data_IF_315252762382
#
_entry.id   IF_315252762382
#
_cell.length_a   1.000
_cell.length_b   1.000
_cell.length_c   1.000
_cell.angle_alpha   90.00
_cell.angle_beta   90.00
_cell.angle_gamma   90.00
#
_symmetry.space_group_name_H-M   'P 1'
#
loop_
_entity.id
_entity.type
_entity.pdbx_description
1 polymer ?
#
# COMPACT_ATOMS: atom_id res chain seq x y z
N UNK A 1 23.93 3.06 28.77
CA UNK A 1 23.33 3.84 27.07
C UNK A 1 23.51 5.20 27.24
N UNK A 2 24.05 5.79 26.54
CA UNK A 2 24.04 7.32 26.49
C UNK A 2 22.58 8.09 25.84
N UNK A 3 22.87 9.09 26.60
CA UNK A 3 21.21 9.89 25.83
C UNK A 3 21.46 10.21 24.46
N UNK A 4 22.18 10.46 23.69
CA UNK A 4 22.38 10.32 22.25
C UNK A 4 21.83 9.18 21.60
N UNK A 5 22.96 8.12 22.27
CA UNK A 5 22.33 6.57 21.68
C UNK A 5 20.91 6.24 21.86
N UNK A 6 20.16 6.44 23.15
CA UNK A 6 18.62 6.26 23.50
C UNK A 6 17.79 6.82 22.43
N UNK A 7 18.01 8.65 22.38
CA UNK A 7 17.47 9.22 21.34
C UNK A 7 17.22 9.00 19.92
N UNK A 8 18.83 7.97 19.16
CA UNK A 8 19.09 7.78 17.75
C UNK A 8 17.97 6.50 17.96
N UNK A 9 18.30 5.63 18.55
CA UNK A 9 16.89 4.44 19.03
C UNK A 9 15.70 4.83 18.92
N UNK A 10 15.40 5.52 19.26
CA UNK A 10 13.49 6.14 19.86
C UNK A 10 13.31 6.61 18.41
N UNK A 11 14.09 7.62 17.61
CA UNK A 11 13.92 8.16 16.12
C UNK A 11 13.83 6.74 14.79
N UNK A 12 15.26 6.24 15.14
CA UNK A 12 15.05 4.92 14.10
C UNK A 12 13.75 4.00 14.31
N UNK A 13 13.23 3.27 15.45
CA UNK A 13 12.23 3.08 16.14
C UNK A 13 11.36 3.32 15.66
N UNK A 14 10.63 4.40 16.01
CA UNK A 14 9.81 5.62 15.65
C UNK A 14 9.60 5.88 13.88
N UNK A 15 10.13 5.96 12.81
CA UNK A 15 10.67 5.95 11.85
C UNK A 15 10.48 4.52 10.97
N UNK A 16 10.54 3.62 11.60
CA UNK A 16 10.55 2.41 11.17
C UNK A 16 9.02 1.93 11.17
N UNK A 17 8.23 2.24 12.46
CA UNK A 17 6.82 1.89 12.80
C UNK A 17 6.04 2.64 12.15
N UNK A 18 6.36 4.62 12.20
CA UNK A 18 5.54 4.95 10.80
C UNK A 18 5.65 4.65 10.00
N UNK A 19 6.44 3.60 9.06
CA UNK A 19 7.12 3.48 7.86
C UNK A 19 5.81 1.81 7.32
N UNK A 20 6.06 1.32 8.76
CA UNK A 20 5.53 -0.26 8.36
C UNK A 20 3.63 0.38 8.56
N UNK A 21 3.19 1.17 9.99
CA UNK A 21 1.88 1.25 10.27
C UNK A 21 1.55 1.85 8.49
N UNK A 22 1.66 2.92 8.42
CA UNK A 22 1.19 3.71 6.64
C UNK A 22 1.51 2.98 5.75
N UNK A 23 2.87 1.89 5.39
CA UNK A 23 2.75 0.85 4.62
C UNK A 23 1.56 0.22 4.61
N UNK A 24 1.16 -0.33 5.91
CA UNK A 24 0.31 -1.39 5.89
C UNK A 24 -1.39 -0.80 5.50
N UNK A 25 -1.92 0.23 6.04
CA UNK A 25 -2.31 0.91 5.88
C UNK A 25 -2.39 1.44 4.25
N UNK A 26 -1.92 1.61 3.53
CA UNK A 26 -1.78 1.98 2.33
C UNK A 26 -1.72 0.91 0.93
N UNK A 27 -0.98 -0.01 1.43
CA UNK A 27 -0.77 -1.52 0.64
C UNK A 27 -2.13 -2.02 1.05
N UNK A 28 -3.53 -1.92 1.98
CA UNK A 28 -4.38 -2.31 1.92
C UNK A 28 -5.55 -2.03 0.94
N UNK A 29 -5.45 -0.15 1.20
CA UNK A 29 -6.33 0.78 0.44
C UNK A 29 -6.45 0.16 -1.06
N UNK A 30 -4.49 -0.08 -1.66
CA UNK A 30 -4.50 -0.40 -3.02
C UNK A 30 -4.85 -1.31 -3.37
N UNK A 31 -4.63 -2.51 -2.58
CA UNK A 31 -5.24 -3.92 -2.86
C UNK A 31 -6.77 -4.03 -3.15
N UNK A 32 -7.58 -3.48 -1.82
CA UNK A 32 -8.59 -3.12 -1.97
C UNK A 32 -8.96 -2.16 -3.80
N UNK A 33 -8.59 -1.00 -3.79
CA UNK A 33 -8.44 -0.85 -5.18
C UNK A 33 -8.47 -1.69 -6.38
N UNK A 34 -7.48 -2.81 -6.56
CA UNK A 34 -7.06 -3.16 -7.69
C UNK A 34 -8.35 -4.37 -7.82
N UNK A 35 -9.42 -4.40 -6.88
CA UNK A 35 -10.03 -5.57 -6.83
C UNK A 35 -11.57 -4.49 -7.18
N UNK A 36 -12.05 -3.44 -7.27
CA UNK A 36 -12.98 -2.44 -7.29
C UNK A 36 -13.37 -1.85 -6.29
N UNK A 37 -12.89 -2.01 -4.77
CA UNK A 37 -13.44 -1.85 -3.68
C UNK A 37 -13.98 -0.31 -4.32
N UNK A 38 -15.12 0.29 -4.04
CA UNK A 38 -15.60 1.52 -4.04
C UNK A 38 -15.23 2.31 -3.07
N UNK A 39 -15.20 1.82 -1.49
CA UNK A 39 -15.29 2.75 -0.60
C UNK A 39 -13.45 3.20 -0.20
N UNK A 40 -12.85 1.84 -0.84
CA UNK A 40 -11.13 2.10 -0.51
C UNK A 40 -10.67 2.94 -1.68
N UNK A 41 -11.18 2.99 -2.94
CA UNK A 41 -11.17 3.87 -4.13
C UNK A 41 -11.71 5.20 -4.16
N UNK A 42 -12.68 5.72 -3.13
CA UNK A 42 -13.17 6.89 -2.42
C UNK A 42 -12.37 7.08 -1.40
N UNK A 43 -12.11 6.50 -0.69
CA UNK A 43 -11.26 6.90 0.63
C UNK A 43 -9.83 7.63 0.20
N UNK A 44 -8.92 6.72 -0.93
CA UNK A 44 -7.87 7.41 -1.53
C UNK A 44 -8.11 8.58 -2.11
N UNK A 45 -9.21 8.65 -2.83
CA UNK A 45 -9.60 10.12 -3.74
C UNK A 45 -9.76 11.09 -2.68
N UNK A 46 -10.55 10.99 -1.49
CA UNK A 46 -10.66 11.70 -0.48
C UNK A 46 -9.11 12.38 0.26
N UNK A 47 -8.52 11.28 0.51
CA UNK A 47 -7.28 11.84 1.40
C UNK A 47 -6.27 12.22 0.58
N UNK A 48 -6.19 12.03 -0.19
CA UNK A 48 -5.00 11.96 -1.35
C UNK A 48 -4.84 12.64 -2.79
N UNK A 49 -3.99 13.49 -2.90
CA UNK A 49 -3.72 14.15 -4.34
C UNK A 49 -3.34 12.78 -5.15
N UNK A 50 -3.65 12.62 -6.27
CA UNK A 50 -3.04 11.95 -7.32
C UNK A 50 -1.50 11.30 -7.21
N UNK A 51 -0.77 13.04 -7.48
CA UNK A 51 0.84 12.88 -7.38
C UNK A 51 1.56 12.38 -6.03
N UNK A 52 0.90 12.33 -4.97
CA UNK A 52 0.99 12.23 -3.39
C UNK A 52 0.65 10.23 -3.45
N UNK A 53 -0.32 10.32 -3.97
CA UNK A 53 -0.65 8.88 -4.04
C UNK A 53 -0.15 8.06 -4.81
N UNK A 54 0.40 8.33 -6.15
CA UNK A 54 1.52 7.56 -6.81
C UNK A 54 2.67 7.35 -6.12
N UNK A 55 3.03 8.50 -5.65
CA UNK A 55 4.79 8.44 -4.18
C UNK A 55 4.79 7.64 -3.11
N UNK A 56 3.38 7.48 -2.85
CA UNK A 56 3.41 6.85 -1.85
C UNK A 56 3.35 5.13 -1.82
N UNK A 57 2.52 4.88 -3.73
CA UNK A 57 3.06 3.52 -4.16
C UNK A 57 4.03 3.22 -4.47
N UNK A 58 5.34 4.11 -4.61
CA UNK A 58 6.28 4.00 -4.91
C UNK A 58 7.25 3.70 -3.71
N UNK A 59 6.77 4.44 -2.56
CA UNK A 59 7.64 4.59 -1.42
C UNK A 59 7.24 3.14 -0.43
N UNK A 60 6.01 2.59 -0.61
CA UNK A 60 5.56 1.44 0.00
C UNK A 60 5.67 0.53 -0.82
N UNK A 61 6.41 0.35 -2.59
CA UNK A 61 6.12 -0.88 -2.63
C UNK A 61 7.04 -2.04 -2.29
N UNK A 62 7.49 -1.98 -1.09
CA UNK A 62 8.01 -3.44 -0.35
C UNK A 62 6.58 -4.00 0.68
N UNK A 63 6.07 -3.16 1.07
CA UNK A 63 4.33 -3.46 2.11
C UNK A 63 3.74 -3.70 0.99
N UNK A 64 3.48 -3.34 -0.34
CA UNK A 64 2.63 -3.48 -1.29
C UNK A 64 2.65 -5.02 -2.03
N UNK A 65 3.82 -5.45 -1.73
CA UNK A 65 4.69 -6.72 -2.36
C UNK A 65 4.02 -7.94 -1.59
N UNK A 66 4.33 -7.39 -0.20
CA UNK A 66 4.13 -8.38 1.01
C UNK A 66 2.55 -8.41 1.43
N UNK A 67 1.60 -7.60 1.02
CA UNK A 67 -0.06 -7.90 1.03
C UNK A 67 -0.29 -8.42 0.13
N UNK A 68 0.21 -8.35 -1.41
CA UNK A 68 -0.43 -9.26 -2.61
C UNK A 68 0.73 -10.49 -2.29
N UNK A 69 1.33 -10.80 -1.88
CA UNK A 69 1.61 -12.25 -1.27
C UNK A 69 0.91 -12.68 -0.57
N UNK A 70 0.33 -12.15 0.93
CA UNK A 70 -0.06 -12.67 1.68
C UNK A 70 -2.10 -12.74 1.21
N UNK A 71 -2.16 -11.96 0.20
CA UNK A 71 -3.86 -11.79 -0.40
C UNK A 71 -4.03 -12.62 -1.62
N UNK A 72 -3.22 -12.59 -2.14
CA UNK A 72 -3.03 -13.44 -3.52
C UNK A 72 -2.43 -14.51 -3.96
N UNK A 73 -0.99 -15.00 -3.63
CA UNK A 73 -0.25 -15.10 -3.74
C UNK A 73 -0.59 -16.68 -3.11
N UNK A 74 -0.57 -16.27 -1.69
CA UNK A 74 -0.53 -17.07 -0.70
C UNK A 74 -2.05 -17.97 -1.04
N UNK A 75 -3.26 -17.29 -0.82
CA UNK A 75 -4.17 -18.09 -0.98
C UNK A 75 -4.45 -18.98 -2.09
N UNK A 76 -3.89 -18.37 -3.52
CA UNK A 76 -3.44 -19.17 -4.98
C UNK A 76 -2.59 -20.54 -4.38
N UNK A 77 -1.87 -20.20 -3.38
CA UNK A 77 -0.89 -21.71 -3.36
C UNK A 77 -1.61 -22.63 -2.21
N UNK A 78 -2.72 -22.05 -1.88
CA UNK A 78 -3.23 -22.49 -0.91
C UNK A 78 -4.47 -23.71 -1.94
N UNK A 79 -4.68 -23.07 -3.03
CA UNK A 79 -5.91 -23.50 -3.71
C UNK A 79 -7.33 -23.26 -3.38
N UNK A 80 -7.15 -21.85 -2.89
CA UNK A 80 -8.60 -21.00 -2.04
C UNK A 80 -9.09 -20.61 -3.12
N UNK A 81 -8.08 -19.66 -3.86
CA UNK A 81 -8.63 -19.25 -4.75
C UNK A 81 -7.52 -19.87 -6.36
N UNK A 82 -8.61 -19.33 -7.70
CA UNK A 82 -7.83 -19.82 -8.87
C UNK A 82 -7.45 -18.91 -9.70
N UNK A 83 -8.10 -17.47 -9.16
CA UNK A 83 -7.55 -16.75 -10.61
C UNK A 83 -6.84 -15.34 -9.04
N UNK A 84 -5.47 -15.28 -10.07
CA UNK A 84 -4.85 -13.92 -9.67
C UNK A 84 -4.82 -13.22 -9.96
N UNK A 85 -5.25 -11.98 -9.60
CA UNK A 85 -4.76 -10.18 -10.66
C UNK A 85 -3.37 -10.17 -10.49
N UNK A 86 -2.88 -9.76 -11.60
CA UNK A 86 -1.08 -9.59 -11.85
C UNK A 86 -1.18 -8.60 -11.46
N UNK A 87 0.01 -7.91 -10.45
CA UNK A 87 0.34 -6.82 -9.86
C UNK A 87 0.61 -5.49 -10.17
N UNK A 88 0.11 -4.48 -10.57
CA UNK A 88 0.47 -3.65 -11.22
C UNK A 88 -0.05 -2.28 -10.67
N UNK A 89 1.00 -1.23 -10.49
CA UNK A 89 1.11 0.02 -10.02
C UNK A 89 0.55 1.20 -10.72
N UNK A 90 0.79 0.91 -12.04
CA UNK A 90 -0.05 1.54 -12.63
C UNK A 90 -1.74 1.44 -13.00
N UNK A 91 -2.12 -0.01 -12.51
CA UNK A 91 -3.25 -0.07 -12.95
C UNK A 91 -4.07 0.25 -11.60
N UNK A 92 -3.45 -0.02 -10.69
CA UNK A 92 -3.94 0.11 -9.34
C UNK A 92 -4.09 1.92 -9.32
N UNK A 93 -3.22 2.32 -9.66
CA UNK A 93 -2.77 3.99 -10.09
C UNK A 93 -4.46 4.97 -11.15
N UNK A 94 -4.38 4.12 -11.89
CA UNK A 94 -5.42 4.37 -13.11
C UNK A 94 -7.07 3.73 -12.81
N UNK A 95 -7.10 2.66 -11.67
CA UNK A 95 -8.66 2.51 -11.23
C UNK A 95 -8.97 3.68 -10.45
N UNK A 96 -7.91 3.77 -9.39
CA UNK A 96 -8.13 5.36 -8.44
C UNK A 96 -8.48 6.88 -9.10
N UNK A 97 -7.20 7.24 -9.99
CA UNK A 97 -7.24 8.02 -10.73
C UNK A 97 -7.34 8.17 -12.40
N UNK A 98 -8.54 8.00 -12.62
CA UNK A 98 -9.22 7.88 -14.47
C UNK A 98 -8.23 8.80 -15.02
N UNK A 99 -7.86 8.85 -16.28
CA UNK A 99 -6.92 9.56 -16.88
C UNK A 99 -8.62 10.83 -17.57
N UNK A 100 -9.30 10.58 -17.72
CA UNK A 100 -10.26 11.33 -17.90
C UNK A 100 -10.80 12.48 -16.79
N UNK A 101 -10.36 12.69 -15.49
CA UNK A 101 -10.68 13.27 -14.44
C UNK A 101 -9.68 14.90 -14.56
N UNK A 102 -9.14 15.68 -15.74
CA UNK A 102 -8.44 16.55 -15.68
C UNK A 102 -8.46 17.18 -16.95
#
# INVERSE_FOLDING_TARGET
>A
MSNLEFFFYLFVYSFILTYLVLGFIISFEAMLALYNVKSAIEWIREWHKPSTFKTMLIIFLPMLHLAYFFLELLPYLLGINKDIRPFDLDRIFNIVFPKESF
#
